data_IF_127454339758
#
_entry.id   IF_127454339758
#
_cell.length_a   1.000
_cell.length_b   1.000
_cell.length_c   1.000
_cell.angle_alpha   90.00
_cell.angle_beta   90.00
_cell.angle_gamma   90.00
#
_symmetry.space_group_name_H-M   'P 1'
#
loop_
_entity.id
_entity.type
_entity.pdbx_description
1 polymer ?
#
# COMPACT_ATOMS: atom_id res chain seq x y z
N UNK A 1 -20.58 0.76 26.36
CA UNK A 1 -19.25 0.74 26.23
C UNK A 1 -19.07 0.94 25.16
N UNK A 2 -18.40 2.46 24.92
CA UNK A 2 -18.03 3.00 23.58
C UNK A 2 -16.36 3.16 23.73
N UNK A 3 -15.78 3.11 22.16
CA UNK A 3 -14.80 3.33 21.75
C UNK A 3 -14.25 4.70 20.74
N UNK A 4 -13.43 4.93 21.26
CA UNK A 4 -13.40 6.32 19.93
C UNK A 4 -12.45 5.90 19.11
N UNK A 5 -13.24 5.52 17.53
CA UNK A 5 -12.89 4.66 15.96
C UNK A 5 -12.63 6.45 14.95
N UNK A 6 -11.62 6.07 14.47
CA UNK A 6 -11.67 7.56 13.32
C UNK A 6 -12.49 6.61 12.51
N UNK A 7 -12.94 7.70 11.28
CA UNK A 7 -13.66 7.52 10.20
C UNK A 7 -13.37 5.86 9.09
N UNK A 8 -12.19 6.04 9.31
CA UNK A 8 -11.71 4.64 8.59
C UNK A 8 -11.94 3.42 9.28
N UNK A 9 -11.51 3.45 10.51
CA UNK A 9 -11.59 1.84 11.54
C UNK A 9 -13.25 1.81 12.03
N UNK A 10 -13.70 3.23 11.92
CA UNK A 10 -15.32 2.57 12.05
C UNK A 10 -16.03 1.76 11.43
N UNK A 11 -15.57 1.72 9.56
CA UNK A 11 -16.18 1.80 8.71
C UNK A 11 -15.50 0.66 8.82
N UNK A 12 -14.80 -0.06 9.02
CA UNK A 12 -13.83 -1.35 9.00
C UNK A 12 -14.40 -2.27 10.19
N UNK A 13 -15.20 -1.97 11.46
CA UNK A 13 -15.70 -2.79 11.82
C UNK A 13 -16.72 -3.15 11.68
N UNK A 14 -17.83 -1.75 11.06
CA UNK A 14 -18.88 -2.01 11.05
C UNK A 14 -19.84 -2.80 9.31
N UNK A 15 -18.37 -2.55 8.10
CA UNK A 15 -18.74 -3.12 7.08
C UNK A 15 -17.64 -3.93 6.95
N UNK A 16 -16.69 -3.98 6.94
CA UNK A 16 -15.41 -5.05 6.22
C UNK A 16 -15.03 -5.87 7.19
N UNK A 17 -16.12 -6.07 8.51
CA UNK A 17 -15.81 -7.61 8.92
C UNK A 17 -14.93 -7.44 10.44
N UNK A 18 -14.14 -6.36 10.66
CA UNK A 18 -13.40 -6.22 11.72
C UNK A 18 -14.15 -6.10 12.78
N UNK A 19 -13.67 -6.82 14.30
CA UNK A 19 -14.13 -6.77 15.65
C UNK A 19 -13.48 -5.98 16.68
N UNK A 20 -14.29 -5.74 17.48
CA UNK A 20 -13.99 -5.23 18.56
C UNK A 20 -14.20 -5.73 19.44
N UNK A 21 -13.59 -6.42 20.64
CA UNK A 21 -13.82 -6.58 21.95
C UNK A 21 -13.18 -5.73 23.61
N UNK A 22 -14.24 -5.61 24.36
CA UNK A 22 -13.54 -5.18 25.54
C UNK A 22 -12.86 -6.01 26.77
N UNK A 23 -11.77 -6.59 27.24
CA UNK A 23 -11.36 -7.59 28.32
C UNK A 23 -12.39 -7.02 29.50
N UNK A 24 -12.55 -8.00 30.82
CA UNK A 24 -13.19 -7.24 32.21
C UNK A 24 -12.05 -6.00 32.28
N UNK A 25 -11.16 -6.50 31.98
CA UNK A 25 -9.90 -4.90 32.60
C UNK A 25 -10.05 -3.81 31.89
N UNK A 26 -10.75 -3.73 30.47
CA UNK A 26 -10.96 -2.91 29.87
C UNK A 26 -10.18 -2.32 28.82
N UNK A 27 -9.17 -3.42 28.22
CA UNK A 27 -8.36 -3.83 27.36
C UNK A 27 -9.03 -3.79 25.99
N UNK A 28 -8.90 -2.89 25.07
CA UNK A 28 -9.55 -3.55 23.82
C UNK A 28 -8.88 -4.58 22.74
N UNK A 29 -9.54 -5.28 22.64
CA UNK A 29 -8.88 -6.21 21.70
C UNK A 29 -9.55 -6.56 20.27
N UNK A 30 -8.59 -6.22 18.84
CA UNK A 30 -8.94 -5.55 17.73
C UNK A 30 -8.81 -7.67 16.78
N UNK A 31 -9.53 -7.79 15.92
CA UNK A 31 -9.73 -8.45 15.04
C UNK A 31 -9.85 -8.71 13.96
N UNK A 32 -8.80 -9.02 12.83
CA UNK A 32 -9.12 -9.33 11.49
C UNK A 32 -11.18 -9.44 11.00
N UNK A 33 -11.03 -9.55 9.70
CA UNK A 33 -12.59 -10.10 9.16
C UNK A 33 -11.97 -11.96 9.30
N UNK A 34 -10.98 -12.26 9.16
CA UNK A 34 -10.89 -13.62 9.27
C UNK A 34 -10.83 -14.52 11.10
N UNK A 35 -10.93 -13.35 11.72
CA UNK A 35 -10.96 -13.36 13.24
C UNK A 35 -9.42 -13.93 13.88
N UNK A 36 -8.75 -13.30 13.23
CA UNK A 36 -7.02 -13.24 13.99
C UNK A 36 -7.00 -11.92 14.36
N UNK A 37 -6.22 -12.25 15.63
CA UNK A 37 -6.18 -11.06 16.48
C UNK A 37 -5.15 -10.09 15.85
N UNK A 38 -5.46 -8.50 15.98
CA UNK A 38 -4.19 -7.81 15.23
C UNK A 38 -3.53 -7.39 16.80
N UNK A 39 -2.57 -7.23 16.32
CA UNK A 39 -1.48 -7.11 17.87
C UNK A 39 -1.27 -5.81 18.07
N UNK A 40 -1.15 -5.38 19.39
CA UNK A 40 -0.73 -3.90 19.71
C UNK A 40 0.53 -3.40 19.17
N UNK A 41 1.46 -4.11 18.67
CA UNK A 41 2.61 -4.04 17.93
C UNK A 41 3.20 -5.36 17.51
N UNK A 42 2.93 -5.06 15.82
CA UNK A 42 3.40 -6.25 15.06
C UNK A 42 4.99 -6.17 15.44
N UNK A 43 5.06 -8.17 15.35
CA UNK A 43 6.63 -8.37 15.36
C UNK A 43 7.09 -7.48 14.09
N UNK A 44 8.31 -7.05 14.13
CA UNK A 44 9.45 -6.65 13.23
C UNK A 44 9.86 -8.39 12.53
N UNK A 45 9.37 -7.84 11.03
CA UNK A 45 10.18 -9.24 10.13
C UNK A 45 11.46 -9.24 10.72
N UNK A 46 11.96 -10.64 10.57
CA UNK A 46 13.18 -11.06 10.98
C UNK A 46 13.85 -10.39 9.67
N UNK A 47 15.10 -9.55 10.47
CA UNK A 47 16.16 -8.68 9.24
C UNK A 47 17.64 -9.74 9.60
N UNK A 48 18.49 -10.15 8.52
CA UNK A 48 19.15 -10.79 8.61
C UNK A 48 20.53 -9.41 9.26
N UNK A 49 21.53 -9.80 9.81
CA UNK A 49 22.33 -9.17 10.69
C UNK A 49 23.10 -8.22 9.54
N UNK A 50 23.40 -9.06 7.96
CA UNK A 50 23.83 -8.11 6.82
C UNK A 50 22.71 -7.49 6.23
N UNK A 51 21.54 -7.42 6.73
CA UNK A 51 20.38 -7.49 5.23
C UNK A 51 20.63 -5.92 4.49
N UNK A 52 21.63 -4.78 4.58
CA UNK A 52 21.80 -4.36 3.30
C UNK A 52 22.71 -4.77 2.30
N UNK A 53 23.32 -5.29 2.63
CA UNK A 53 24.37 -6.52 1.56
C UNK A 53 23.31 -7.45 0.96
N UNK A 54 22.39 -8.20 1.76
CA UNK A 54 21.49 -9.11 1.53
C UNK A 54 20.73 -8.47 0.21
N UNK A 55 20.02 -7.24 0.49
CA UNK A 55 19.47 -6.15 -0.28
C UNK A 55 19.89 -6.08 -1.80
N UNK A 56 21.32 -5.45 -1.76
CA UNK A 56 22.42 -5.02 -2.95
C UNK A 56 22.73 -6.46 -3.22
N UNK A 57 23.00 -7.72 -2.95
CA UNK A 57 22.81 -8.95 -3.48
C UNK A 57 21.65 -9.44 -4.03
N UNK A 58 20.35 -9.10 -3.92
CA UNK A 58 19.61 -9.60 -4.02
C UNK A 58 19.19 -8.76 -6.00
N UNK A 59 19.50 -7.35 -5.45
CA UNK A 59 19.38 -6.58 -6.70
C UNK A 59 20.38 -6.81 -7.66
N UNK A 60 21.35 -7.10 -7.54
CA UNK A 60 22.45 -7.43 -8.49
C UNK A 60 22.30 -8.70 -8.98
N UNK A 61 21.36 -9.82 -8.37
CA UNK A 61 21.01 -10.91 -8.96
C UNK A 61 20.06 -10.85 -9.77
N UNK A 62 18.99 -9.65 -9.91
CA UNK A 62 18.23 -9.25 -10.67
C UNK A 62 18.41 -7.85 -11.51
N UNK A 63 19.50 -7.91 -11.81
CA UNK A 63 20.16 -6.98 -12.80
C UNK A 63 19.93 -5.63 -12.66
N UNK A 64 19.69 -5.36 -11.45
CA UNK A 64 19.46 -3.99 -11.06
C UNK A 64 20.52 -3.74 -10.36
N UNK A 65 20.69 -2.49 -10.80
CA UNK A 65 22.20 -1.51 -10.67
C UNK A 65 21.45 -0.46 -10.13
N UNK A 66 20.78 -0.23 -8.48
CA UNK A 66 20.59 0.59 -7.74
C UNK A 66 21.53 1.26 -6.76
N UNK A 67 21.52 2.36 -7.15
CA UNK A 67 22.58 3.50 -6.48
C UNK A 67 22.08 4.86 -5.97
N UNK A 68 22.45 5.87 -5.13
CA UNK A 68 22.32 6.63 -4.36
C UNK A 68 21.52 8.08 -5.54
N UNK A 69 21.80 7.66 -6.91
CA UNK A 69 21.18 8.59 -7.73
C UNK A 69 19.65 7.89 -8.78
N UNK A 70 19.67 6.47 -8.35
CA UNK A 70 18.42 6.11 -8.73
C UNK A 70 17.62 6.85 -8.67
N UNK A 71 17.02 6.86 -7.27
CA UNK A 71 15.79 8.03 -6.91
C UNK A 71 15.61 9.50 -7.52
N UNK A 72 16.83 9.75 -7.93
CA UNK A 72 17.29 11.39 -8.55
C UNK A 72 16.25 11.86 -9.75
N UNK A 73 15.29 12.53 -9.42
CA UNK A 73 14.98 12.48 -11.35
C UNK A 73 16.11 13.02 -12.12
N UNK A 74 16.21 13.19 -13.28
CA UNK A 74 16.56 13.97 -14.51
C UNK A 74 16.18 15.57 -14.38
N UNK A 75 15.79 16.24 -13.89
CA UNK A 75 14.92 17.50 -13.52
C UNK A 75 16.04 18.16 -13.30
N UNK A 76 16.27 19.22 -13.82
CA UNK A 76 17.20 20.64 -13.65
C UNK A 76 16.20 22.01 -13.36
N UNK A 77 14.94 21.61 -12.51
CA UNK A 77 14.62 23.45 -12.08
C UNK A 77 13.49 23.71 -13.14
N UNK A 78 13.56 22.84 -14.34
CA UNK A 78 12.61 23.45 -15.07
C UNK A 78 11.30 23.62 -14.56
N UNK A 79 10.23 24.67 -15.44
CA UNK A 79 8.76 25.01 -15.15
C UNK A 79 7.84 23.15 -15.39
N UNK A 80 7.04 22.64 -15.01
CA UNK A 80 6.40 21.35 -15.29
C UNK A 80 5.37 21.96 -16.39
N UNK A 81 5.69 21.34 -17.17
CA UNK A 81 4.15 21.47 -18.64
C UNK A 81 3.17 21.19 -18.29
N UNK A 82 2.48 21.85 -17.43
CA UNK A 82 1.10 21.27 -16.42
C UNK A 82 -0.32 20.56 -17.50
N UNK A 83 0.08 21.43 -19.15
CA UNK A 83 -0.72 21.01 -19.79
C UNK A 83 -0.52 19.74 -20.17
N UNK A 84 0.64 19.53 -20.99
CA UNK A 84 1.28 17.92 -21.38
C UNK A 84 0.83 17.15 -19.88
N UNK A 85 1.18 17.43 -18.84
CA UNK A 85 1.06 16.58 -17.76
C UNK A 85 -0.59 16.01 -17.77
N UNK A 86 -1.33 16.73 -17.88
CA UNK A 86 -2.65 16.98 -17.78
C UNK A 86 -3.10 16.23 -18.67
N UNK A 87 -2.62 16.08 -19.76
CA UNK A 87 -2.90 15.42 -21.24
C UNK A 87 -2.18 14.17 -21.44
N UNK A 88 -1.75 13.64 -20.74
CA UNK A 88 -0.85 12.16 -20.78
C UNK A 88 -1.54 11.28 -19.28
N UNK A 89 -1.43 11.91 -18.31
CA UNK A 89 -1.73 11.64 -17.27
C UNK A 89 -3.45 11.50 -16.83
N UNK A 90 -4.05 11.90 -17.21
CA UNK A 90 -5.75 12.00 -16.71
C UNK A 90 -6.18 11.09 -17.41
N UNK A 91 -7.11 10.55 -17.02
CA UNK A 91 -8.05 9.33 -17.22
C UNK A 91 -8.43 9.22 -18.54
N UNK A 92 -9.20 10.41 -18.19
CA UNK A 92 -10.14 11.17 -19.53
C UNK A 92 -9.83 11.29 -20.95
N UNK A 93 -8.05 11.53 -20.85
CA UNK A 93 -7.98 11.46 -22.22
C UNK A 93 -7.02 10.33 -22.72
N UNK A 94 -6.87 9.19 -22.00
CA UNK A 94 -6.97 8.06 -22.44
C UNK A 94 -7.89 7.31 -23.26
N UNK A 95 -7.34 6.80 -24.93
CA UNK A 95 -8.25 6.02 -25.55
C UNK A 95 -9.11 5.02 -24.84
N UNK A 96 -10.33 5.35 -24.91
CA UNK A 96 -11.19 3.72 -24.47
C UNK A 96 -10.45 2.66 -25.13
N UNK A 97 -10.14 1.44 -24.00
CA UNK A 97 -9.64 0.00 -24.62
C UNK A 97 -11.17 -0.32 -25.00
N UNK A 98 -11.20 -1.04 -26.20
CA UNK A 98 -12.30 -1.30 -26.74
C UNK A 98 -12.45 -2.91 -25.62
N UNK A 99 -14.11 -2.95 -25.77
CA UNK A 99 -14.39 -4.31 -24.77
C UNK A 99 -14.51 -5.00 -25.65
N UNK A 100 -13.59 -6.59 -25.13
CA UNK A 100 -13.72 -7.62 -26.09
C UNK A 100 -15.10 -8.16 -26.39
N UNK A 101 -15.49 -8.07 -28.07
CA UNK A 101 -16.61 -8.93 -27.98
C UNK A 101 -16.65 -10.35 -27.67
N UNK A 102 -17.51 -10.39 -26.79
CA UNK A 102 -17.87 -11.85 -26.68
C UNK A 102 -18.06 -12.74 -28.05
N UNK A 103 -17.82 -13.65 -27.91
CA UNK A 103 -17.94 -14.59 -29.06
C UNK A 103 -19.26 -15.26 -28.57
N UNK A 104 -20.44 -15.21 -28.72
CA UNK A 104 -21.46 -15.87 -28.70
C UNK A 104 -21.05 -17.69 -28.96
N UNK A 105 -21.66 -18.44 -28.11
CA UNK A 105 -21.68 -20.10 -28.25
C UNK A 105 -21.95 -20.42 -30.01
#
# INVERSE_FOLDING_TARGET
NLALLCRRHHRAVHEEGYQVERDADGTLRFRTPSGRPIPEVPAPPAVPRDAAQALVAAHRARGLAIDARTGCPSWLGERLDLAWAIGVLHPATQPAVPRPVGRSP
#
